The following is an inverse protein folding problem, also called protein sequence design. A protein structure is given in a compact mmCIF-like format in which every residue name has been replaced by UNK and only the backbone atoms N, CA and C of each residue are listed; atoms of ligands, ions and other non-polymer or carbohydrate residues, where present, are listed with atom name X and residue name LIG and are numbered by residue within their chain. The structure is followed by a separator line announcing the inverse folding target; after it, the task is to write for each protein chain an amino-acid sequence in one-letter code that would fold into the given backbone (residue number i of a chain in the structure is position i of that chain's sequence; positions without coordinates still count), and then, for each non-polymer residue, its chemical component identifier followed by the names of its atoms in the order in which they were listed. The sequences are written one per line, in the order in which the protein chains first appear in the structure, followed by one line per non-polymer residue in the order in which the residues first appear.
data_IF_912134201241
#
_entry.id   IF_912134201241
#
_cell.length_a   1.000
_cell.length_b   1.000
_cell.length_c   1.000
_cell.angle_alpha   90.00
_cell.angle_beta   90.00
_cell.angle_gamma   90.00
#
_symmetry.space_group_name_H-M   'P 1'
#
loop_
_entity.id
_entity.type
_entity.pdbx_description
1 polymer ?
#
# COMPACT_ATOMS: atom_id res chain seq x y z
N UNK A 1 -26.98 -40.08 -43.59
CA UNK A 1 -26.17 -41.12 -42.12
C UNK A 1 -24.97 -41.05 -42.36
N UNK A 2 -24.74 -42.13 -43.35
CA UNK A 2 -23.63 -42.95 -43.13
C UNK A 2 -22.36 -42.23 -43.30
N UNK A 3 -22.20 -41.32 -43.82
CA UNK A 3 -21.10 -40.36 -44.39
C UNK A 3 -20.32 -40.17 -42.85
N UNK A 4 -20.86 -39.65 -41.95
CA UNK A 4 -20.25 -39.34 -40.78
C UNK A 4 -19.31 -40.78 -40.23
N UNK A 5 -20.20 -41.80 -39.66
CA UNK A 5 -19.55 -43.14 -39.65
C UNK A 5 -18.57 -43.77 -40.62
N UNK A 6 -18.62 -43.39 -41.84
CA UNK A 6 -17.55 -43.55 -42.55
C UNK A 6 -16.23 -42.83 -42.16
N UNK A 7 -16.25 -40.92 -42.06
CA UNK A 7 -15.66 -40.53 -42.02
C UNK A 7 -14.63 -40.49 -40.33
N UNK A 8 -15.39 -40.96 -39.26
CA UNK A 8 -15.04 -41.06 -38.11
C UNK A 8 -14.23 -42.39 -38.38
N UNK A 9 -14.28 -43.51 -38.43
CA UNK A 9 -13.58 -44.71 -38.91
C UNK A 9 -12.53 -44.70 -39.24
N UNK A 10 -13.09 -43.58 -40.46
CA UNK A 10 -11.29 -43.65 -41.50
C UNK A 10 -10.96 -43.05 -40.89
N UNK A 11 -10.82 -41.41 -39.66
CA UNK A 11 -10.39 -40.59 -39.07
C UNK A 11 -9.41 -41.31 -38.03
N UNK A 12 -9.78 -42.56 -37.26
CA UNK A 12 -9.53 -43.75 -36.19
C UNK A 12 -8.59 -44.66 -36.52
N UNK A 13 -8.54 -45.17 -37.52
CA UNK A 13 -7.81 -46.14 -38.49
C UNK A 13 -6.54 -45.26 -38.69
N UNK A 14 -6.46 -44.17 -39.44
CA UNK A 14 -5.30 -43.53 -40.07
C UNK A 14 -4.63 -42.71 -39.48
N UNK A 15 -3.69 -43.02 -38.44
CA UNK A 15 -2.96 -42.20 -37.83
C UNK A 15 -2.54 -40.37 -37.90
N UNK A 16 -1.67 -40.70 -39.79
CA UNK A 16 -1.17 -39.68 -39.82
C UNK A 16 -2.64 -38.61 -40.20
N UNK A 17 -3.72 -38.62 -40.33
CA UNK A 17 -4.57 -37.66 -39.95
C UNK A 17 -5.12 -36.99 -38.95
N UNK A 18 -4.75 -38.21 -37.99
CA UNK A 18 -5.07 -38.14 -36.48
C UNK A 18 -4.06 -37.00 -36.07
N UNK A 19 -3.06 -37.22 -36.15
CA UNK A 19 -1.45 -36.23 -36.13
C UNK A 19 -1.81 -35.18 -36.58
N UNK A 20 -1.64 -34.97 -37.64
CA UNK A 20 -2.15 -33.42 -38.58
C UNK A 20 -3.23 -32.89 -37.72
N UNK A 21 -4.66 -32.90 -37.41
CA UNK A 21 -5.62 -32.64 -36.83
C UNK A 21 -4.60 -32.10 -35.22
N UNK A 22 -3.84 -32.72 -34.52
CA UNK A 22 -3.45 -32.64 -33.33
C UNK A 22 -2.58 -31.17 -33.46
N UNK A 23 -1.58 -31.30 -34.69
CA UNK A 23 -0.72 -30.17 -34.67
C UNK A 23 -1.09 -29.30 -35.20
N UNK A 24 -2.31 -28.75 -35.92
CA UNK A 24 -3.07 -27.85 -36.23
C UNK A 24 -3.62 -27.32 -34.67
N UNK A 25 -4.28 -28.18 -33.88
CA UNK A 25 -5.12 -27.40 -32.58
C UNK A 25 -3.90 -27.55 -31.67
N UNK A 26 -2.83 -28.45 -31.21
CA UNK A 26 -2.07 -27.50 -30.74
C UNK A 26 -1.41 -25.89 -31.23
N UNK A 27 -1.30 -25.81 -32.60
CA UNK A 27 -0.60 -24.26 -33.16
C UNK A 27 -1.96 -23.12 -33.23
N UNK A 28 -3.19 -23.73 -33.04
CA UNK A 28 -4.26 -22.90 -32.45
C UNK A 28 -4.14 -22.54 -31.39
N UNK A 29 -4.23 -23.36 -30.43
CA UNK A 29 -3.97 -23.45 -29.12
C UNK A 29 -3.11 -22.69 -28.41
N UNK A 30 -1.81 -22.51 -28.83
CA UNK A 30 -0.41 -21.97 -28.95
C UNK A 30 -0.94 -20.68 -29.10
N UNK A 31 -1.59 -20.23 -30.26
CA UNK A 31 -1.65 -18.65 -30.75
C UNK A 31 -2.49 -17.85 -29.97
N UNK A 32 -3.65 -19.14 -29.16
CA UNK A 32 -4.93 -18.43 -28.26
C UNK A 32 -4.33 -18.26 -27.14
N UNK A 33 -3.35 -18.99 -26.33
CA UNK A 33 -3.09 -18.80 -24.98
C UNK A 33 -1.99 -17.81 -24.81
N UNK A 34 -0.98 -17.39 -25.78
CA UNK A 34 -0.23 -16.50 -26.21
C UNK A 34 -0.85 -14.63 -26.18
N UNK A 35 -1.91 -14.49 -27.25
CA UNK A 35 -2.67 -13.45 -27.00
C UNK A 35 -3.52 -13.47 -25.89
N UNK A 36 -4.20 -14.71 -24.77
CA UNK A 36 -4.72 -14.44 -23.82
C UNK A 36 -3.97 -14.09 -22.72
N UNK A 37 -2.64 -14.66 -22.29
CA UNK A 37 -2.17 -14.15 -21.37
C UNK A 37 -1.72 -12.65 -21.58
N UNK A 38 -1.13 -12.42 -22.93
CA UNK A 38 -0.23 -10.81 -23.01
C UNK A 38 -1.85 -9.85 -22.56
N UNK A 39 -2.47 -10.11 -23.00
CA UNK A 39 -3.81 -9.59 -22.80
C UNK A 39 -4.51 -9.57 -21.72
N UNK A 40 -4.21 -10.47 -21.03
CA UNK A 40 -4.90 -10.48 -19.56
C UNK A 40 -3.56 -10.02 -18.61
N UNK A 41 -2.62 -10.41 -18.91
CA UNK A 41 -1.41 -9.24 -18.24
C UNK A 41 -1.38 -7.87 -18.39
N UNK A 42 -1.69 -7.52 -19.71
CA UNK A 42 -1.66 -5.65 -19.90
C UNK A 42 -2.86 -5.50 -19.10
N UNK A 43 -4.03 -5.66 -19.28
CA UNK A 43 -5.46 -5.64 -18.31
C UNK A 43 -4.68 -5.33 -16.92
N UNK A 44 -4.34 -6.24 -16.39
CA UNK A 44 -4.25 -6.09 -14.70
C UNK A 44 -3.14 -5.02 -14.79
N UNK A 45 -1.86 -4.58 -15.81
CA UNK A 45 -0.77 -4.21 -15.06
C UNK A 45 -1.27 -2.26 -15.18
N UNK A 46 -2.27 -2.91 -16.40
CA UNK A 46 -2.85 -0.93 -16.05
C UNK A 46 -4.31 -0.74 -15.28
N UNK A 47 -4.78 -1.99 -14.45
CA UNK A 47 -5.56 -1.83 -14.14
C UNK A 47 -5.17 -1.21 -12.79
N UNK A 48 -4.25 -1.94 -12.30
CA UNK A 48 -3.00 -1.57 -11.28
C UNK A 48 -2.40 -0.05 -11.06
N UNK A 49 -2.10 0.22 -12.06
CA UNK A 49 -1.16 1.39 -12.72
C UNK A 49 -2.50 2.38 -12.53
N UNK A 50 -3.29 2.73 -13.00
CA UNK A 50 -4.77 3.70 -12.88
C UNK A 50 -5.37 3.50 -10.90
N UNK A 51 -5.23 2.21 -10.44
CA UNK A 51 -5.67 1.99 -8.89
C UNK A 51 -4.44 2.93 -8.41
N UNK A 52 -3.55 3.20 -8.62
CA UNK A 52 -2.45 3.48 -7.70
C UNK A 52 -1.66 5.06 -7.73
N UNK A 53 -2.01 5.57 -8.97
CA UNK A 53 -1.53 6.81 -9.54
C UNK A 53 -2.67 7.81 -10.08
N UNK A 54 -2.86 9.09 -9.72
CA UNK A 54 -3.20 9.86 -10.25
C UNK A 54 -3.35 10.09 -12.32
N UNK A 55 -4.51 10.24 -12.83
CA UNK A 55 -4.63 10.33 -14.08
C UNK A 55 -3.66 11.63 -14.28
N UNK A 56 -4.44 12.84 -13.66
CA UNK A 56 -3.34 13.95 -13.82
C UNK A 56 -2.76 14.42 -12.51
N UNK A 57 -2.03 14.90 -12.57
CA UNK A 57 -0.62 15.51 -11.61
C UNK A 57 -0.52 17.23 -11.78
N UNK A 58 -1.07 18.36 -10.84
CA UNK A 58 -0.77 19.45 -10.85
C UNK A 58 0.17 19.72 -10.16
N UNK A 59 1.67 20.35 -10.55
CA UNK A 59 2.86 20.26 -10.06
C UNK A 59 2.99 22.01 -9.46
N UNK A 60 3.68 22.59 -8.30
CA UNK A 60 4.32 23.85 -8.27
C UNK A 60 5.48 23.87 -9.16
N UNK A 61 6.17 24.98 -9.88
CA UNK A 61 7.27 25.11 -10.73
C UNK A 61 7.83 25.54 -9.83
N UNK A 62 7.71 25.70 -8.18
CA UNK A 62 8.56 26.51 -7.20
C UNK A 62 8.72 24.72 -6.26
N UNK A 63 9.66 24.98 -5.56
CA UNK A 63 9.94 23.46 -4.60
C UNK A 63 9.25 24.20 -3.45
N UNK A 64 8.68 24.79 -3.09
CA UNK A 64 7.82 25.33 -2.13
C UNK A 64 6.33 24.51 -1.98
N UNK A 65 6.15 24.14 -2.99
CA UNK A 65 4.66 23.71 -4.16
C UNK A 65 3.52 24.84 -3.58
N UNK A 66 2.09 24.19 -3.30
CA UNK A 66 1.26 25.12 -3.47
C UNK A 66 0.50 25.69 -2.10
N UNK A 67 0.93 26.99 -1.70
CA UNK A 67 0.62 27.16 -0.06
C UNK A 67 -1.07 27.44 -0.07
N UNK A 68 -1.51 27.41 -0.99
CA UNK A 68 -3.20 27.40 -1.55
C UNK A 68 -3.70 27.07 -3.00
N UNK A 69 -2.94 25.36 -2.11
CA UNK A 69 -3.78 24.29 -2.97
C UNK A 69 -5.47 24.14 -3.34
N UNK A 70 -6.30 24.36 -2.10
CA UNK A 70 -7.73 24.70 -2.21
C UNK A 70 -8.19 25.75 -3.11
N UNK A 71 -7.92 26.45 -3.11
CA UNK A 71 -8.28 28.13 -4.54
C UNK A 71 -7.55 27.22 -6.28
N UNK A 72 -6.38 26.49 -5.71
CA UNK A 72 -6.28 25.89 -7.24
C UNK A 72 -7.08 24.40 -7.22
N UNK A 73 -7.41 23.85 -6.39
CA UNK A 73 -8.64 23.13 -7.01
C UNK A 73 -9.87 23.76 -7.12
N UNK A 74 -10.32 24.59 -6.28
CA UNK A 74 -11.71 25.16 -6.61
C UNK A 74 -11.29 25.41 -8.48
N UNK A 75 -10.56 26.72 -8.91
CA UNK A 75 -10.38 27.00 -10.11
C UNK A 75 -10.49 26.07 -10.79
N UNK A 76 -10.01 24.44 -10.77
CA UNK A 76 -10.16 23.57 -11.69
C UNK A 76 -11.30 23.20 -11.75
N UNK A 77 -12.12 22.93 -10.76
CA UNK A 77 -13.61 22.36 -10.76
C UNK A 77 -14.28 23.39 -11.30
N UNK A 78 -13.88 24.66 -11.73
CA UNK A 78 -14.80 25.91 -12.35
C UNK A 78 -14.56 25.42 -13.77
N UNK A 79 -13.26 25.36 -14.33
CA UNK A 79 -12.96 25.15 -15.76
C UNK A 79 -13.11 23.79 -16.00
N UNK A 80 -13.58 22.69 -15.21
CA UNK A 80 -13.69 20.78 -15.62
C UNK A 80 -14.46 20.29 -14.86
N UNK A 81 -15.57 20.51 -14.01
CA UNK A 81 -16.05 19.87 -12.97
C UNK A 81 -17.12 18.96 -13.73
N UNK A 82 -17.14 19.03 -15.14
CA UNK A 82 -17.89 17.80 -15.86
C UNK A 82 -16.88 16.79 -15.85
N UNK A 83 -15.69 16.82 -16.15
CA UNK A 83 -14.72 15.81 -16.57
C UNK A 83 -13.54 15.38 -15.48
N UNK A 84 -13.86 16.02 -14.24
CA UNK A 84 -13.30 15.69 -12.98
C UNK A 84 -14.15 15.36 -11.90
N UNK A 85 -13.77 13.91 -11.95
CA UNK A 85 -14.66 12.66 -11.26
C UNK A 85 -14.05 13.23 -9.44
N UNK A 86 -13.00 12.91 -9.36
CA UNK A 86 -12.29 13.78 -7.81
C UNK A 86 -10.67 14.57 -7.64
N UNK A 87 -10.08 14.72 -6.53
CA UNK A 87 -9.47 15.37 -6.81
C UNK A 87 -8.35 15.31 -5.37
N UNK A 88 -7.40 15.83 -4.94
CA UNK A 88 -6.60 15.15 -3.63
C UNK A 88 -5.92 15.52 -4.17
N UNK A 89 -5.72 17.10 -2.23
CA UNK A 89 -4.08 17.47 -2.54
C UNK A 89 -3.03 16.47 -2.33
N UNK A 90 -1.76 16.48 -2.34
CA UNK A 90 -0.48 15.77 -1.49
C UNK A 90 0.71 16.28 -1.95
N UNK A 91 0.99 16.64 -0.16
CA UNK A 91 2.34 16.73 -0.81
C UNK A 91 3.72 15.61 -0.17
N UNK A 92 4.46 15.56 -1.21
CA UNK A 92 5.52 14.36 -1.42
C UNK A 92 7.04 15.27 -0.76
N UNK A 93 7.09 14.25 -0.04
CA UNK A 93 8.53 14.61 0.36
C UNK A 93 9.63 13.04 1.02
N UNK A 94 11.08 13.20 -0.11
CA UNK A 94 11.87 12.35 0.97
C UNK A 94 12.01 12.11 1.85
N UNK A 95 12.36 11.31 2.53
CA UNK A 95 13.01 10.93 3.97
C UNK A 95 13.49 9.57 4.05
N UNK A 96 13.48 8.92 5.32
CA UNK A 96 14.35 7.69 6.00
C UNK A 96 13.01 7.77 6.86
N UNK A 97 12.37 6.14 6.85
CA UNK A 97 11.86 5.56 7.88
C UNK A 97 12.57 4.54 9.30
N UNK A 98 12.81 4.84 10.34
CA UNK A 98 13.57 3.74 11.32
C UNK A 98 12.38 3.23 12.48
N UNK A 99 12.60 1.82 11.71
CA UNK A 99 11.34 0.67 12.73
C UNK A 99 12.34 0.04 13.62
N UNK A 100 12.03 0.65 15.13
CA UNK A 100 12.79 -0.06 16.25
C UNK A 100 12.15 -1.44 16.37
N UNK A 101 13.22 -2.02 16.58
CA UNK A 101 12.86 -3.64 16.64
C UNK A 101 13.47 -3.91 18.33
N UNK A 102 12.81 -5.10 18.91
CA UNK A 102 13.18 -5.66 19.87
C UNK A 102 13.90 -4.89 21.07
N UNK A 103 12.94 -3.96 21.68
CA UNK A 103 12.71 -3.28 22.33
C UNK A 103 13.75 -1.97 22.16
N UNK A 104 14.02 -1.02 20.85
CA UNK A 104 15.16 -0.51 21.01
C UNK A 104 16.33 -1.14 20.79
N UNK A 105 16.80 -1.96 20.47
CA UNK A 105 18.38 -2.40 20.49
C UNK A 105 18.53 -2.42 19.27
N UNK A 106 17.53 -2.74 18.12
CA UNK A 106 17.98 -2.75 16.38
C UNK A 106 16.95 -1.56 15.89
N UNK A 107 17.79 -0.82 14.73
CA UNK A 107 17.38 0.43 13.85
C UNK A 107 17.32 -0.06 13.18
N UNK A 108 16.25 -0.58 12.08
CA UNK A 108 15.71 -1.05 10.64
C UNK A 108 15.71 0.60 9.95
N UNK A 109 16.62 1.39 9.32
CA UNK A 109 15.85 2.67 8.82
C UNK A 109 15.84 1.87 7.15
N UNK A 110 15.01 2.26 6.75
CA UNK A 110 14.57 2.77 4.76
C UNK A 110 14.40 3.91 4.79
N UNK A 111 14.89 4.24 3.25
CA UNK A 111 14.74 5.21 2.83
C UNK A 111 13.11 5.36 1.85
N UNK A 112 12.32 6.25 2.09
CA UNK A 112 11.00 6.64 1.70
C UNK A 112 10.33 7.25 0.85
N UNK A 113 9.55 7.52 0.36
CA UNK A 113 8.75 8.73 0.18
C UNK A 113 7.49 8.68 1.07
N UNK A 114 7.46 10.45 1.39
CA UNK A 114 6.79 10.68 2.41
C UNK A 114 5.14 11.65 2.15
N UNK A 115 4.63 10.90 1.61
CA UNK A 115 2.86 11.51 1.05
C UNK A 115 2.09 12.11 2.49
N UNK A 116 1.88 13.29 2.10
CA UNK A 116 1.55 14.03 3.05
C UNK A 116 -0.50 14.48 2.32
N UNK A 117 -1.32 13.61 2.54
CA UNK A 117 -2.37 13.23 2.01
C UNK A 117 -3.78 13.13 2.90
N UNK A 118 -4.62 14.01 2.49
CA UNK A 118 -6.05 13.78 3.51
C UNK A 118 -6.88 12.60 2.41
N UNK A 119 -7.12 11.29 3.72
CA UNK A 119 -7.77 10.58 3.61
C UNK A 119 -8.96 10.12 2.65
N UNK A 120 -9.79 11.39 2.91
CA UNK A 120 -11.09 11.14 2.56
C UNK A 120 -10.92 11.38 0.89
N UNK A 121 -10.48 12.56 0.39
CA UNK A 121 -9.90 12.74 -0.79
C UNK A 121 -9.08 11.91 -1.21
N UNK A 122 -7.92 11.06 -1.36
CA UNK A 122 -7.17 10.17 -1.53
C UNK A 122 -8.15 9.00 -2.24
N UNK A 123 -8.59 8.50 -1.44
CA UNK A 123 -9.52 7.22 -1.67
C UNK A 123 -10.34 7.41 -2.61
N UNK A 124 -11.44 8.82 -3.07
CA UNK A 124 -12.08 9.20 -4.11
C UNK A 124 -10.73 9.36 -5.57
N UNK A 125 -9.51 9.41 -5.25
CA UNK A 125 -8.88 9.96 -6.72
C UNK A 125 -8.16 8.27 -7.22
N UNK A 126 -8.20 7.30 -6.22
CA UNK A 126 -7.67 6.36 -6.49
C UNK A 126 -8.21 4.75 -5.48
N UNK A 127 -7.96 3.68 -5.82
CA UNK A 127 -8.18 2.29 -4.82
C UNK A 127 -7.62 2.29 -3.68
N UNK A 128 -7.11 3.62 -3.43
CA UNK A 128 -6.24 3.60 -2.19
C UNK A 128 -6.72 2.61 -0.90
N UNK A 129 -8.32 2.95 -0.61
CA UNK A 129 -8.80 2.42 0.40
C UNK A 129 -9.07 0.69 0.42
N UNK A 130 -8.60 0.48 -0.93
CA UNK A 130 -9.02 -1.07 -1.22
C UNK A 130 -7.92 -1.61 -0.75
N UNK A 131 -6.69 -1.44 -0.42
CA UNK A 131 -5.22 -1.56 -0.66
C UNK A 131 -4.66 -1.59 0.64
N UNK A 132 -5.14 -1.24 2.12
CA UNK A 132 -5.43 -0.68 3.50
C UNK A 132 -5.43 -2.19 3.96
N UNK A 133 -4.55 -2.94 4.59
CA UNK A 133 -4.54 -3.93 5.72
C UNK A 133 -4.07 -3.75 6.78
N UNK A 134 -4.42 -4.75 7.54
CA UNK A 134 -3.67 -4.90 9.02
C UNK A 134 -2.55 -6.01 8.77
N UNK A 135 -1.78 -6.72 9.73
CA UNK A 135 -0.58 -7.36 9.83
C UNK A 135 -1.15 -8.82 9.74
N UNK A 136 -2.75 -9.21 9.59
CA UNK A 136 -3.33 -10.34 9.13
C UNK A 136 -3.57 -10.27 7.74
N UNK A 137 -4.00 -8.99 7.18
CA UNK A 137 -4.48 -8.84 5.66
C UNK A 137 -5.80 -8.63 6.18
N UNK A 138 -6.50 -8.27 7.29
CA UNK A 138 -7.80 -7.77 7.04
C UNK A 138 -7.74 -6.45 6.47
N UNK A 139 -8.84 -5.91 5.94
CA UNK A 139 -8.95 -5.05 5.59
C UNK A 139 -9.05 -3.84 6.35
N UNK A 140 -8.96 -2.50 6.37
CA UNK A 140 -8.71 -1.44 7.18
C UNK A 140 -9.49 0.00 6.76
N UNK A 141 -10.02 0.77 7.24
CA UNK A 141 -10.73 1.97 6.76
C UNK A 141 -9.18 3.01 6.33
N UNK A 142 -9.01 3.43 5.35
CA UNK A 142 -8.41 5.00 5.47
C UNK A 142 -8.69 5.77 6.43
N UNK A 143 -7.69 6.18 7.74
CA UNK A 143 -7.90 6.80 8.86
C UNK A 143 -6.57 6.91 9.55
N UNK A 144 -5.96 8.39 9.41
CA UNK A 144 -4.92 7.91 10.19
C UNK A 144 -5.08 8.09 11.94
N UNK A 145 -6.16 8.47 12.56
CA UNK A 145 -6.66 8.20 13.29
C UNK A 145 -6.42 7.07 14.61
N UNK A 146 -5.54 7.46 15.61
CA UNK A 146 -4.90 6.35 16.64
C UNK A 146 -6.33 5.92 17.73
N UNK A 147 -7.08 4.80 17.27
CA UNK A 147 -8.20 4.31 17.86
C UNK A 147 -7.62 3.95 19.05
N UNK A 148 -8.72 3.51 20.36
CA UNK A 148 -8.13 2.91 21.59
C UNK A 148 -7.19 1.47 21.43
N UNK A 149 -8.22 0.77 20.49
CA UNK A 149 -7.53 -0.20 19.28
C UNK A 149 -6.90 -0.19 18.90
N UNK A 150 -5.69 0.47 18.70
CA UNK A 150 -4.01 0.75 18.05
C UNK A 150 -3.58 0.93 19.24
N UNK A 151 -3.71 1.43 19.97
CA UNK A 151 -2.97 2.08 21.63
C UNK A 151 -2.93 0.51 22.16
N UNK A 152 -3.81 -0.46 22.38
CA UNK A 152 -3.52 -2.00 23.30
C UNK A 152 -2.93 -2.56 22.26
N UNK A 153 -2.70 -2.47 21.21
CA UNK A 153 -1.69 -3.34 20.30
C UNK A 153 0.01 -3.50 20.17
N UNK A 154 0.24 -1.79 21.24
CA UNK A 154 1.19 -1.42 21.08
C UNK A 154 1.85 -2.64 22.74
N UNK A 155 3.36 -2.84 22.56
CA UNK A 155 4.01 -3.80 23.23
C UNK A 155 3.84 -2.89 24.70
N UNK A 156 3.59 -1.85 24.79
CA UNK A 156 2.97 -1.37 26.53
C UNK A 156 1.73 -1.53 26.83
N UNK A 157 0.94 -1.44 25.69
CA UNK A 157 -0.37 -1.22 25.89
C UNK A 157 -0.92 -2.31 25.99
N UNK A 158 -0.24 -3.85 25.82
CA UNK A 158 -0.34 -5.22 25.75
C UNK A 158 -0.15 -5.47 27.69
N UNK A 159 0.75 -4.83 27.87
CA UNK A 159 1.37 -5.19 29.51
C UNK A 159 0.30 -4.43 30.29
N UNK A 160 -0.72 -3.16 29.65
CA UNK A 160 -1.38 -2.66 30.43
C UNK A 160 -2.46 -2.99 29.88
N UNK A 161 -3.18 -4.37 29.38
CA UNK A 161 -4.27 -5.17 29.48
C UNK A 161 -4.05 -5.92 30.55
N UNK A 162 -2.47 -6.57 30.70
CA UNK A 162 -2.73 -7.73 31.67
C UNK A 162 -2.37 -7.36 33.00
N UNK A 163 -2.13 -5.55 33.34
CA UNK A 163 -2.07 -5.09 34.68
C UNK A 163 -3.20 -5.27 35.15
N UNK A 164 -4.11 -5.23 36.76
CA UNK A 164 -4.94 -5.21 36.93
C UNK A 164 -5.06 -3.47 37.59
N UNK A 165 -6.65 -3.11 36.80
CA UNK A 165 -6.11 -1.51 37.61
C UNK A 165 -5.96 -0.89 38.70
N UNK A 166 -6.45 -1.71 39.89
CA UNK A 166 -6.01 -1.73 41.16
C UNK A 166 -4.32 -1.52 41.36
N UNK A 167 -3.82 -1.80 40.85
CA UNK A 167 -2.25 -1.89 40.50
C UNK A 167 -1.20 -1.07 40.99
N UNK A 168 -0.49 -0.61 41.60
CA UNK A 168 0.64 0.48 41.10
C UNK A 168 0.92 1.23 40.12
N UNK A 169 0.96 -0.07 39.18
CA UNK A 169 1.95 -0.27 37.94
C UNK A 169 1.22 0.52 36.70
N UNK A 170 -0.20 0.34 37.24
CA UNK A 170 -1.30 0.26 35.89
C UNK A 170 -1.16 2.32 35.26
N UNK A 171 -1.23 3.55 36.77
CA UNK A 171 -1.19 4.36 36.40
C UNK A 171 0.45 4.87 35.44
N UNK A 172 1.63 4.23 35.80
CA UNK A 172 2.78 4.59 35.10
C UNK A 172 2.89 3.76 33.87
N UNK A 173 2.26 2.84 33.65
CA UNK A 173 2.34 2.13 32.22
C UNK A 173 1.12 2.81 31.69
N UNK A 174 0.34 3.21 31.85
CA UNK A 174 -1.41 4.07 31.16
C UNK A 174 -0.32 5.58 30.54
N UNK A 175 0.66 6.19 31.30
CA UNK A 175 1.20 6.91 30.78
C UNK A 175 2.43 6.53 29.95
N UNK A 176 3.03 5.79 30.13
CA UNK A 176 3.51 5.29 29.08
C UNK A 176 3.29 4.97 27.49
N UNK A 177 2.21 4.40 27.96
CA UNK A 177 1.43 4.07 26.73
C UNK A 177 0.97 5.33 25.84
N UNK A 178 0.85 6.40 26.45
CA UNK A 178 0.35 7.60 25.81
C UNK A 178 0.99 8.37 25.18
N UNK A 179 2.94 7.85 25.79
CA UNK A 179 4.08 8.41 25.52
C UNK A 179 4.71 7.83 24.16
N UNK A 180 4.29 6.46 24.48
CA UNK A 180 4.90 5.48 22.81
C UNK A 180 3.99 5.55 22.03
N UNK A 181 2.80 5.82 22.16
CA UNK A 181 1.41 5.71 20.77
C UNK A 181 1.42 7.28 20.60
N UNK A 182 1.97 7.87 19.45
CA UNK A 182 1.40 9.13 19.28
C UNK A 182 0.03 9.32 18.73
N UNK A 183 -0.49 10.33 18.80
CA UNK A 183 -1.79 10.50 18.41
C UNK A 183 -2.06 10.03 16.82
N UNK A 184 -0.65 10.91 16.25
CA UNK A 184 -0.65 11.13 14.59
C UNK A 184 -0.77 9.21 14.22
N UNK A 185 -1.35 8.87 13.25
CA UNK A 185 -0.99 8.11 12.77
C UNK A 185 -0.24 8.10 10.91
N UNK A 186 0.03 6.61 10.94
CA UNK A 186 0.98 6.78 9.47
C UNK A 186 0.58 5.54 9.13
N UNK A 187 0.46 5.56 7.61
CA UNK A 187 0.15 4.15 6.92
C UNK A 187 1.93 3.84 5.74
N UNK A 188 2.29 2.74 6.48
CA UNK A 188 3.32 2.50 5.82
C UNK A 188 3.11 1.21 4.77
N UNK A 189 3.86 1.12 3.47
CA UNK A 189 3.88 0.24 2.62
C UNK A 189 3.87 -0.99 3.20
N UNK A 190 3.28 -2.34 2.82
CA UNK A 190 3.33 -3.55 3.23
C UNK A 190 5.01 -4.39 3.20
N UNK A 191 5.63 -3.77 2.17
CA UNK A 191 7.19 -4.56 2.21
C UNK A 191 8.41 -3.84 3.00
N UNK A 192 7.75 -2.15 3.19
CA UNK A 192 8.31 -1.89 4.33
C UNK A 192 8.31 -2.00 5.76
N UNK A 193 7.20 -2.20 6.17
CA UNK A 193 6.97 -3.18 7.38
C UNK A 193 6.88 -5.19 7.89
N UNK A 194 7.63 -5.57 6.76
CA UNK A 194 7.77 -6.76 6.73
C UNK A 194 9.26 -7.26 6.42
N UNK A 195 9.93 -8.27 6.95
CA UNK A 195 11.22 -8.53 6.54
C UNK A 195 11.08 -10.21 5.88
N UNK A 196 11.87 -10.78 5.29
CA UNK A 196 11.64 -12.16 5.16
C UNK A 196 12.88 -12.70 5.77
N UNK A 197 12.38 -13.71 6.55
CA UNK A 197 13.59 -14.59 6.95
C UNK A 197 13.89 -16.12 6.46
N UNK A 198 14.95 -15.97 6.02
CA UNK A 198 15.50 -17.13 5.24
C UNK A 198 15.91 -18.52 5.81
N UNK A 199 15.26 -18.64 7.28
CA UNK A 199 15.42 -19.99 7.91
C UNK A 199 14.09 -20.34 7.97
N UNK A 200 13.08 -19.57 7.91
CA UNK A 200 11.86 -20.19 8.32
C UNK A 200 11.14 -20.00 6.82
N UNK A 201 11.29 -19.35 6.00
CA UNK A 201 11.30 -18.82 4.75
C UNK A 201 9.35 -18.06 5.05
N UNK A 202 9.22 -17.78 6.24
CA UNK A 202 8.25 -17.12 6.47
C UNK A 202 8.56 -15.25 6.23
N UNK A 203 7.56 -14.33 6.05
CA UNK A 203 7.72 -12.81 6.14
C UNK A 203 7.05 -12.45 7.32
N UNK A 204 7.85 -11.78 8.31
CA UNK A 204 7.82 -11.35 9.85
C UNK A 204 7.53 -9.74 9.75
N UNK A 205 6.53 -9.98 10.09
CA UNK A 205 6.44 -7.82 10.54
C UNK A 205 7.13 -7.78 11.34
N UNK A 206 7.73 -6.46 10.98
CA UNK A 206 8.87 -5.64 11.87
C UNK A 206 7.80 -4.64 12.48
N UNK A 207 7.06 -4.23 11.77
CA UNK A 207 6.17 -2.56 12.47
C UNK A 207 4.50 -3.27 12.08
N UNK A 208 3.74 -4.02 12.99
CA UNK A 208 2.40 -4.24 13.28
C UNK A 208 1.48 -3.15 12.99
N UNK A 209 0.41 -3.10 13.05
CA UNK A 209 -0.46 -1.67 13.42
C UNK A 209 -0.55 -1.67 15.21
N UNK A 210 -0.15 -0.71 15.16
CA UNK A 210 0.02 -0.19 16.96
C UNK A 210 1.12 0.01 17.24
N UNK A 211 2.13 0.05 16.26
CA UNK A 211 3.78 0.18 16.86
C UNK A 211 3.85 1.34 16.34
N UNK A 212 5.19 2.01 16.87
CA UNK A 212 5.71 3.34 16.75
C UNK A 212 6.87 3.57 15.28
N UNK A 213 6.83 3.88 14.67
CA UNK A 213 7.74 4.20 13.89
C UNK A 213 8.13 5.96 13.85
N UNK A 214 9.63 5.85 13.88
CA UNK A 214 10.59 7.34 13.43
C UNK A 214 10.12 7.69 12.03
N UNK A 215 9.99 9.14 11.47
CA UNK A 215 10.19 9.39 10.51
C UNK A 215 11.07 10.74 10.43
N UNK A 216 12.16 10.52 9.67
CA UNK A 216 13.00 11.71 9.24
C UNK A 216 13.28 12.49 7.95
N UNK A 217 12.85 13.65 7.83
CA UNK A 217 12.65 14.22 6.54
C UNK A 217 13.37 15.40 6.70
N UNK A 218 14.04 16.26 5.37
CA UNK A 218 14.51 17.14 5.40
C UNK A 218 13.48 18.33 5.64
N UNK A 219 13.78 19.88 6.50
CA UNK A 219 12.68 20.51 6.20
C UNK A 219 13.16 21.89 5.05
N UNK A 220 11.70 22.16 4.74
CA UNK A 220 12.00 23.20 3.62
C UNK A 220 12.75 24.15 4.09
N UNK A 221 14.07 25.22 3.46
CA UNK A 221 14.06 26.48 3.58
C UNK A 221 15.30 26.69 3.43
N UNK A 222 16.47 27.80 3.99
CA UNK A 222 17.52 28.10 3.21
C UNK A 222 18.37 27.06 3.63
N UNK A 223 18.60 26.98 4.84
CA UNK A 223 19.47 25.50 5.72
C UNK A 223 17.99 24.66 5.72
N UNK A 224 18.47 22.94 5.23
CA UNK A 224 17.44 22.03 5.13
C UNK A 224 18.10 21.73 7.18
N UNK A 225 17.45 21.38 7.83
CA UNK A 225 18.01 20.94 8.79
C UNK A 225 16.69 19.41 9.25
N UNK A 226 17.51 17.90 9.49
CA UNK A 226 16.53 17.12 9.93
C UNK A 226 15.69 17.10 10.59
N UNK A 227 14.28 17.63 10.03
CA UNK A 227 13.09 17.12 11.22
C UNK A 227 12.68 15.66 11.56
N UNK A 228 12.41 15.76 12.64
CA UNK A 228 11.46 13.92 12.79
C UNK A 228 10.22 13.86 13.46
N UNK A 229 9.54 13.02 13.06
CA UNK A 229 8.52 12.81 13.47
C UNK A 229 7.98 11.72 13.95
N UNK A 230 7.25 10.93 15.32
CA UNK A 230 7.00 9.80 15.72
C UNK A 230 5.73 9.63 15.88
N UNK A 231 5.56 8.32 14.68
CA UNK A 231 3.93 8.02 14.34
C UNK A 231 3.47 6.43 14.43
N UNK A 232 2.17 6.53 14.41
CA UNK A 232 1.96 5.15 15.13
C UNK A 232 1.44 4.64 13.66
N UNK A 233 1.94 3.03 13.31
CA UNK A 233 1.10 2.61 12.26
C UNK A 233 -0.10 2.27 12.50
N UNK A 234 -1.34 2.79 11.60
CA UNK A 234 -2.32 2.38 11.85
C UNK A 234 -3.04 1.88 10.44
N UNK A 235 -2.33 1.39 9.69
CA UNK A 235 -2.79 0.12 8.71
C UNK A 235 -1.53 0.33 7.29
N UNK A 236 -1.19 -0.92 6.63
CA UNK A 236 -0.65 -1.13 5.91
C UNK A 236 -0.70 -0.94 4.52
N UNK A 237 -0.57 -0.57 3.64
CA UNK A 237 -0.65 -0.38 2.31
C UNK A 237 0.36 -1.71 1.67
N UNK A 238 -0.97 -1.95 0.93
CA UNK A 238 -0.58 -3.37 -0.06
C UNK A 238 -1.24 -3.90 -1.46
N UNK A 239 -0.63 -2.93 -2.02
CA UNK A 239 -1.07 -2.44 -3.75
C UNK A 239 -0.85 -3.63 -4.76
N UNK A 240 0.18 -4.85 -4.68
CA UNK A 240 0.96 -5.47 -4.80
C UNK A 240 1.94 -5.18 -5.82
N UNK A 241 2.77 -4.06 -5.87
CA UNK A 241 3.63 -3.35 -6.68
C UNK A 241 4.67 -3.30 -5.45
N UNK A 242 5.69 -4.47 -5.75
CA UNK A 242 6.76 -3.82 -5.15
C UNK A 242 7.40 -2.41 -4.75
N UNK A 243 7.05 -1.82 -5.70
CA UNK A 243 8.23 -0.26 -5.82
C UNK A 243 7.20 0.51 -4.50
N UNK A 244 5.95 0.80 -4.82
CA UNK A 244 5.15 1.01 -4.03
C UNK A 244 5.43 0.51 -2.28
N UNK A 245 5.05 -0.32 -2.74
CA UNK A 245 4.82 -0.88 -1.27
C UNK A 245 6.08 -1.45 0.08
N UNK A 246 7.27 -1.03 -0.83
CA UNK A 246 8.59 -0.62 -0.59
C UNK A 246 9.29 0.98 -0.21
N UNK A 247 8.54 1.68 -0.62
CA UNK A 247 9.08 2.88 -0.91
C UNK A 247 7.81 3.85 -0.26
N UNK A 248 6.67 3.96 0.00
CA UNK A 248 5.68 5.10 -0.02
C UNK A 248 5.27 5.00 1.66
N UNK A 249 5.21 5.99 2.04
CA UNK A 249 4.49 6.06 2.92
C UNK A 249 3.56 7.06 3.74
N UNK A 250 2.21 7.42 3.71
CA UNK A 250 1.26 8.37 3.88
C UNK A 250 1.17 8.89 5.21
N UNK A 251 0.95 9.90 5.43
CA UNK A 251 1.05 10.82 6.83
C UNK A 251 -0.19 11.82 6.38
N UNK A 252 -1.01 12.36 7.64
CA UNK A 252 -1.83 13.42 7.60
C UNK A 252 -1.00 14.82 7.00
N UNK A 253 -1.52 15.15 6.15
CA UNK A 253 -1.61 16.74 5.09
C UNK A 253 -0.98 17.73 5.72
N UNK A 254 -1.88 17.71 7.48
CA UNK A 254 -1.69 18.50 8.36
C UNK A 254 -0.34 19.13 9.18
#
# INVERSE_FOLDING_TARGET
MYKYLLCWRYLRTRYIALASIISVMLGVATMIVVNAVMAGFSAKMRDRIHGVLADVVIESRSFDGFRNADEVMALVRELADDQVEAMAATVETPGMLSILIGNGNEVYTRPVQIMGVRPEERAKTGDFAEYLVDEQGRRRPPSFEVGADLRRKSPTGMMLEETPKDDPFFAPLEAKVAEEVSDQGAIIGYALATVHDPATRKDICIAPTGSQVLLTFPTIGKRPEPARDDLTVTALSKTGMSEYDSTQVFVPLE
#
